data_IF_669372865875
#
_entry.id   IF_669372865875
#
_cell.length_a   1.000
_cell.length_b   1.000
_cell.length_c   1.000
_cell.angle_alpha   90.00
_cell.angle_beta   90.00
_cell.angle_gamma   90.00
#
_symmetry.space_group_name_H-M   'P 1'
#
loop_
_entity.id
_entity.type
_entity.pdbx_description
1 polymer ?
#
# COMPACT_ATOMS: atom_id res chain seq x y z
N UNK A 1 -15.11 -19.05 26.58
CA UNK A 1 -15.19 -18.47 25.17
C UNK A 1 -15.42 -16.34 24.68
N UNK A 2 -16.31 -16.17 26.06
CA UNK A 2 -16.12 -14.81 25.16
C UNK A 2 -15.29 -13.72 25.64
N UNK A 3 -14.17 -14.36 26.35
CA UNK A 3 -12.61 -13.66 26.27
C UNK A 3 -12.05 -13.88 25.46
N UNK A 4 -11.75 -14.57 24.89
CA UNK A 4 -11.05 -15.44 23.55
C UNK A 4 -11.65 -14.48 22.58
N UNK A 5 -12.74 -14.23 22.33
CA UNK A 5 -13.47 -13.67 21.07
C UNK A 5 -13.17 -11.98 21.27
N UNK A 6 -12.63 -11.85 22.03
CA UNK A 6 -12.63 -9.91 22.32
C UNK A 6 -10.77 -10.24 21.79
N UNK A 7 -10.31 -10.79 22.99
CA UNK A 7 -8.75 -9.93 22.80
C UNK A 7 -8.63 -10.84 20.99
N UNK A 8 -9.09 -11.36 20.48
CA UNK A 8 -8.91 -11.50 18.88
C UNK A 8 -9.60 -10.36 18.07
N UNK A 9 -10.13 -9.73 18.73
CA UNK A 9 -11.39 -8.48 18.25
C UNK A 9 -10.34 -7.52 18.42
N UNK A 10 -9.71 -7.26 19.46
CA UNK A 10 -8.94 -6.13 19.69
C UNK A 10 -7.77 -6.60 18.95
N UNK A 11 -7.04 -7.59 18.50
CA UNK A 11 -5.46 -7.95 17.90
C UNK A 11 -5.78 -7.82 16.71
N UNK A 12 -7.10 -8.09 16.16
CA UNK A 12 -7.50 -7.43 14.52
C UNK A 12 -7.74 -6.84 14.24
N UNK A 13 -8.00 -5.02 15.22
CA UNK A 13 -7.90 -3.97 14.82
C UNK A 13 -6.25 -3.32 14.34
N UNK A 14 -5.96 -2.94 13.85
CA UNK A 14 -4.76 -2.29 13.34
C UNK A 14 -3.99 -1.40 15.01
N UNK A 15 -3.44 -1.66 16.00
CA UNK A 15 -3.15 -1.45 16.77
C UNK A 15 -2.53 0.03 16.55
N UNK A 16 -3.11 1.15 16.99
CA UNK A 16 -2.62 2.58 17.20
C UNK A 16 -1.02 2.41 17.25
N UNK A 17 0.11 2.82 16.31
CA UNK A 17 1.68 3.12 16.56
C UNK A 17 1.99 3.71 18.63
N UNK A 18 1.28 4.99 18.41
CA UNK A 18 1.38 5.71 19.51
C UNK A 18 0.89 4.78 20.65
N UNK A 19 -0.03 3.65 20.78
CA UNK A 19 -0.28 3.40 21.62
C UNK A 19 0.24 2.43 22.71
N UNK A 20 1.13 1.89 21.24
CA UNK A 20 2.35 0.46 21.52
C UNK A 20 3.26 0.95 22.07
N UNK A 21 3.91 2.33 21.42
CA UNK A 21 5.14 3.34 22.39
C UNK A 21 5.05 4.15 23.94
N UNK A 22 3.55 4.00 24.01
CA UNK A 22 3.22 4.95 25.18
C UNK A 22 3.20 3.66 25.76
N UNK A 23 2.90 2.12 25.47
CA UNK A 23 2.58 1.52 26.43
C UNK A 23 4.36 1.00 27.16
N UNK A 24 5.09 1.04 26.36
CA UNK A 24 6.64 0.47 26.37
C UNK A 24 7.70 1.66 27.15
N UNK A 25 7.34 2.93 26.88
CA UNK A 25 7.61 3.99 27.30
C UNK A 25 7.19 3.95 28.52
N UNK A 26 5.91 4.00 29.36
CA UNK A 26 5.28 3.60 30.79
C UNK A 26 6.21 2.44 31.45
N UNK A 27 5.94 1.22 30.50
CA UNK A 27 6.59 0.46 31.21
C UNK A 27 7.80 0.50 31.68
N UNK A 28 8.97 0.66 30.73
CA UNK A 28 10.25 0.83 30.70
C UNK A 28 10.71 2.30 32.21
N UNK A 29 9.70 3.18 32.12
CA UNK A 29 9.45 3.87 33.37
C UNK A 29 9.32 3.37 34.33
N UNK A 30 8.66 2.01 34.77
CA UNK A 30 8.04 1.88 35.95
C UNK A 30 9.14 0.30 36.33
N UNK A 31 10.11 0.12 35.28
CA UNK A 31 11.04 -0.72 35.38
C UNK A 31 12.30 -0.25 36.13
N UNK A 32 12.59 1.01 34.98
CA UNK A 32 13.38 2.25 35.92
C UNK A 32 13.17 2.46 37.37
N UNK A 33 11.80 2.58 38.01
CA UNK A 33 11.82 2.83 39.38
C UNK A 33 12.53 1.61 40.10
N UNK A 34 12.58 0.30 39.71
CA UNK A 34 13.21 -0.50 40.37
C UNK A 34 15.02 -0.12 40.74
N UNK A 35 15.51 0.94 39.87
CA UNK A 35 16.51 1.14 40.46
C UNK A 35 16.88 2.20 41.23
N UNK A 36 15.66 2.88 41.65
CA UNK A 36 15.37 4.49 42.75
C UNK A 36 15.92 3.60 43.72
N UNK A 37 16.22 4.24 44.91
CA UNK A 37 16.43 4.26 46.13
C UNK A 37 14.73 4.07 47.20
N UNK A 38 14.69 2.99 48.13
CA UNK A 38 13.65 2.41 48.88
C UNK A 38 12.87 4.18 49.26
N UNK A 39 13.53 5.18 49.96
CA UNK A 39 13.02 6.45 50.22
C UNK A 39 12.01 6.77 49.28
N UNK A 40 12.30 7.25 47.98
CA UNK A 40 11.40 7.70 46.66
C UNK A 40 10.23 6.61 46.47
N UNK A 41 10.66 5.37 46.25
CA UNK A 41 9.56 4.54 46.15
C UNK A 41 8.36 4.42 47.35
N UNK A 42 8.63 4.36 48.86
CA UNK A 42 7.55 5.21 49.67
C UNK A 42 7.10 6.34 49.33
N UNK A 43 7.95 7.26 48.99
CA UNK A 43 7.24 8.45 48.81
C UNK A 43 6.04 8.87 47.66
N UNK A 44 6.30 7.91 46.64
CA UNK A 44 5.46 7.92 45.56
C UNK A 44 4.68 6.33 45.99
N UNK A 45 4.17 5.68 47.07
CA UNK A 45 3.19 4.87 47.45
C UNK A 45 3.27 3.91 45.97
N UNK A 46 4.56 3.18 45.59
CA UNK A 46 4.89 2.67 44.71
C UNK A 46 5.61 1.06 45.03
N UNK A 47 6.24 1.17 46.27
CA UNK A 47 6.81 -0.24 46.58
C UNK A 47 6.00 -1.22 46.78
N UNK A 48 4.57 -1.22 46.89
CA UNK A 48 2.97 -2.19 46.89
C UNK A 48 2.78 -2.72 45.45
N UNK A 49 2.55 -1.09 44.81
CA UNK A 49 2.59 -1.86 43.41
C UNK A 49 3.62 -2.55 42.77
N UNK A 50 4.77 -1.73 42.77
CA UNK A 50 5.99 -3.08 41.84
C UNK A 50 5.83 -4.63 42.53
N UNK A 51 5.73 -4.30 44.07
CA UNK A 51 6.06 -5.78 44.68
C UNK A 51 4.74 -7.01 43.73
N UNK A 52 3.92 -6.59 43.36
CA UNK A 52 2.26 -7.33 43.15
C UNK A 52 2.89 -7.31 41.57
N UNK A 53 2.71 -6.47 41.15
CA UNK A 53 2.83 -6.08 39.37
C UNK A 53 4.13 -6.23 38.62
N UNK A 54 5.31 -6.58 39.20
CA UNK A 54 6.95 -6.15 38.63
C UNK A 54 6.50 -7.36 37.16
N UNK A 55 5.98 -8.41 37.44
CA UNK A 55 6.29 -9.94 36.04
C UNK A 55 5.31 -9.22 35.31
N UNK A 56 4.43 -8.56 35.92
CA UNK A 56 2.94 -8.08 34.55
C UNK A 56 3.73 -6.86 34.04
N UNK A 57 4.52 -6.02 34.67
CA UNK A 57 4.95 -4.82 33.79
C UNK A 57 6.21 -4.88 32.53
N UNK A 58 7.04 -6.43 33.50
CA UNK A 58 7.75 -6.66 33.03
C UNK A 58 7.61 -7.55 31.27
N UNK A 59 6.46 -8.11 31.19
CA UNK A 59 5.57 -8.65 30.34
C UNK A 59 5.13 -7.94 29.17
N UNK A 60 4.53 -6.94 29.91
CA UNK A 60 3.65 -5.73 28.85
C UNK A 60 4.88 -4.95 28.11
N UNK A 61 6.32 -4.89 28.63
CA UNK A 61 7.44 -4.24 27.95
C UNK A 61 7.71 -5.23 26.94
N UNK A 62 8.15 -6.14 26.74
CA UNK A 62 8.14 -7.46 26.36
C UNK A 62 7.63 -7.37 25.22
N UNK A 63 5.57 -7.55 25.24
CA UNK A 63 5.11 -7.44 24.42
C UNK A 63 4.79 -6.42 23.48
N UNK A 64 5.31 -5.58 24.12
CA UNK A 64 5.20 -4.11 23.56
C UNK A 64 6.21 -3.68 22.60
N UNK A 65 7.35 -4.50 23.10
CA UNK A 65 8.97 -4.03 22.09
C UNK A 65 8.38 -5.05 20.96
N UNK A 66 8.07 -6.31 21.09
CA UNK A 66 8.52 -7.44 20.17
C UNK A 66 7.34 -6.87 18.70
N UNK A 67 5.99 -6.31 19.22
CA UNK A 67 5.13 -5.40 18.44
C UNK A 67 5.56 -4.19 17.52
N UNK A 68 6.44 -3.91 18.33
CA UNK A 68 7.27 -2.59 17.74
C UNK A 68 8.23 -3.12 16.54
N UNK A 69 9.13 -3.89 16.89
CA UNK A 69 9.65 -4.62 16.28
C UNK A 69 9.04 -5.28 14.72
N UNK A 70 8.21 -6.10 15.14
CA UNK A 70 7.04 -6.68 14.08
C UNK A 70 6.35 -5.73 12.48
N UNK A 71 6.67 -4.67 13.95
CA UNK A 71 5.26 -3.54 12.81
C UNK A 71 6.36 -2.26 11.93
N UNK A 72 8.11 -2.05 12.59
CA UNK A 72 8.93 -1.91 11.63
C UNK A 72 9.51 -2.64 10.26
N UNK A 73 9.54 -3.99 10.84
CA UNK A 73 10.04 -5.40 9.87
C UNK A 73 9.23 -5.43 8.79
N UNK A 74 7.71 -4.79 9.10
CA UNK A 74 6.50 -5.03 8.03
C UNK A 74 6.69 -3.73 6.78
N UNK A 75 6.93 -2.37 7.71
CA UNK A 75 6.75 -1.38 6.95
C UNK A 75 7.95 -1.26 6.30
N UNK A 76 8.79 -2.08 6.07
CA UNK A 76 9.77 -1.85 5.63
C UNK A 76 9.87 -2.70 4.67
N UNK A 77 9.52 -4.18 4.82
CA UNK A 77 8.88 -5.28 4.02
C UNK A 77 8.33 -4.65 2.44
N UNK A 78 6.96 -4.35 3.55
CA UNK A 78 5.81 -3.57 1.97
C UNK A 78 6.48 -2.35 1.23
N UNK A 79 7.76 -1.41 1.92
CA UNK A 79 8.15 -0.23 0.55
C UNK A 79 8.92 -1.30 0.03
N UNK A 80 9.50 -1.92 0.53
CA UNK A 80 10.30 -2.89 -0.82
C UNK A 80 10.00 -3.55 -1.56
N UNK A 81 8.63 -3.98 -1.25
CA UNK A 81 7.72 -4.93 -2.28
C UNK A 81 6.77 -3.89 -2.87
N UNK A 82 6.40 -2.69 -2.94
CA UNK A 82 6.06 -1.48 -3.02
C UNK A 82 7.05 -0.94 -4.37
N UNK A 83 8.41 -0.67 -3.94
CA UNK A 83 9.36 -0.35 -4.97
C UNK A 83 9.57 -1.63 -6.21
N UNK A 84 9.80 -2.86 -5.39
CA UNK A 84 10.10 -3.57 -6.93
C UNK A 84 8.51 -3.67 -7.83
N UNK A 85 7.65 -3.63 -7.26
CA UNK A 85 6.41 -3.80 -8.07
C UNK A 85 6.44 -2.57 -8.68
N UNK A 86 6.93 -1.17 -8.30
CA UNK A 86 6.61 -0.47 -9.27
C UNK A 86 7.83 -0.23 -10.24
N UNK A 87 9.43 -0.81 -10.21
CA UNK A 87 9.69 -1.14 -11.07
C UNK A 87 9.51 -2.08 -12.18
N UNK A 88 8.74 -3.13 -11.31
CA UNK A 88 8.64 -3.99 -12.46
C UNK A 88 7.27 -3.60 -13.50
N UNK A 89 6.24 -3.08 -13.27
CA UNK A 89 5.52 -1.90 -13.63
C UNK A 89 5.91 -1.01 -14.73
N UNK A 90 6.98 -0.47 -14.64
CA UNK A 90 7.58 0.56 -15.51
C UNK A 90 8.68 -0.01 -16.17
N UNK A 91 9.44 -1.39 -16.15
CA UNK A 91 10.07 -2.26 -17.53
C UNK A 91 8.70 -2.72 -18.10
N UNK A 92 7.33 -2.89 -17.66
CA UNK A 92 6.52 -3.40 -18.45
C UNK A 92 5.77 -2.76 -19.72
N UNK A 93 5.41 -1.50 -18.77
CA UNK A 93 5.03 -0.46 -19.63
C UNK A 93 6.15 0.20 -20.37
N UNK A 94 7.20 0.12 -20.45
CA UNK A 94 8.50 0.22 -21.48
C UNK A 94 8.84 -0.63 -23.05
N UNK A 95 8.49 -1.86 -21.95
CA UNK A 95 8.43 -2.80 -23.54
C UNK A 95 7.02 -2.83 -24.40
N UNK A 96 6.25 -2.17 -23.54
CA UNK A 96 4.27 -1.78 -24.50
C UNK A 96 5.18 -0.37 -25.47
N UNK A 97 5.27 0.69 -24.66
CA UNK A 97 6.06 1.79 -25.72
C UNK A 97 6.71 1.44 -27.04
N UNK A 98 7.77 0.57 -26.68
CA UNK A 98 8.39 -0.20 -27.83
C UNK A 98 7.55 -1.44 -28.82
N UNK A 99 6.55 -1.59 -28.19
CA UNK A 99 5.74 -2.38 -29.11
C UNK A 99 4.78 -2.03 -30.05
N UNK A 100 5.13 -2.19 -31.43
CA UNK A 100 4.51 -1.18 -32.90
C UNK A 100 2.27 -1.44 -32.80
N UNK A 101 2.13 -2.69 -31.98
CA UNK A 101 0.58 -2.54 -31.85
C UNK A 101 0.06 -1.83 -30.63
N UNK A 102 0.61 -1.77 -29.45
CA UNK A 102 0.38 -1.10 -28.28
C UNK A 102 1.08 0.32 -28.26
N UNK A 103 1.98 0.52 -29.09
CA UNK A 103 1.97 2.15 -28.96
C UNK A 103 1.06 2.89 -30.54
N UNK A 104 0.31 2.00 -31.46
CA UNK A 104 -0.84 2.36 -32.57
C UNK A 104 -1.84 2.37 -31.54
N UNK A 105 -2.46 1.49 -31.40
CA UNK A 105 -3.82 1.82 -30.00
C UNK A 105 -3.33 2.92 -28.76
N UNK A 106 -2.52 3.36 -28.25
CA UNK A 106 -1.80 4.64 -27.33
C UNK A 106 -2.13 5.38 -27.94
N UNK A 107 -1.72 5.77 -29.57
CA UNK A 107 -1.41 6.95 -30.32
C UNK A 107 -3.09 7.22 -30.99
N UNK A 108 -3.88 6.14 -31.25
CA UNK A 108 -5.42 6.75 -31.35
C UNK A 108 -5.67 7.05 -30.41
N UNK A 109 -5.84 6.76 -29.03
CA UNK A 109 -6.61 7.39 -27.99
C UNK A 109 -6.20 8.20 -27.44
N UNK A 110 -4.76 8.86 -27.59
CA UNK A 110 -4.35 10.25 -27.44
C UNK A 110 -4.67 11.27 -28.50
N UNK A 111 -4.77 11.07 -29.81
CA UNK A 111 -5.32 11.50 -30.93
C UNK A 111 -7.09 12.16 -30.42
N UNK A 112 -7.90 11.27 -29.72
CA UNK A 112 -9.05 11.42 -29.44
C UNK A 112 -9.08 12.01 -28.13
N UNK A 113 -8.31 11.69 -26.80
CA UNK A 113 -7.79 12.74 -25.76
C UNK A 113 -9.25 13.62 -26.09
N UNK A 114 -9.83 14.49 -25.30
CA UNK A 114 -10.02 13.27 -23.27
C UNK A 114 -10.99 12.21 -23.92
N UNK A 115 -11.46 12.39 -25.04
CA UNK A 115 -12.42 11.11 -25.53
C UNK A 115 -12.67 9.35 -25.43
N UNK A 116 -13.14 8.85 -25.26
CA UNK A 116 -12.99 7.60 -25.12
C UNK A 116 -13.14 7.14 -26.57
N UNK A 117 -12.20 6.00 -26.57
CA UNK A 117 -12.18 5.46 -28.05
C UNK A 117 -12.69 3.70 -27.80
N UNK A 118 -13.32 3.50 -28.56
CA UNK A 118 -13.93 1.96 -28.89
C UNK A 118 -13.22 1.08 -28.98
N UNK A 119 -12.48 0.09 -28.21
CA UNK A 119 -11.38 -0.84 -28.62
C UNK A 119 -12.40 -2.55 -28.20
N UNK A 120 -11.72 -3.50 -28.91
CA UNK A 120 -12.06 -4.73 -29.18
C UNK A 120 -11.74 -5.01 -27.24
N UNK A 121 -12.41 -5.83 -26.63
CA UNK A 121 -12.38 -6.46 -25.14
C UNK A 121 -11.26 -7.27 -25.14
N UNK A 122 -11.07 -8.18 -26.24
CA UNK A 122 -10.46 -9.44 -26.35
C UNK A 122 -8.63 -9.30 -27.08
N UNK A 123 -8.76 -7.87 -27.48
CA UNK A 123 -7.64 -7.54 -27.81
C UNK A 123 -6.36 -7.79 -26.92
N UNK A 124 -4.79 -8.69 -27.57
CA UNK A 124 -4.61 -9.02 -26.51
C UNK A 124 -3.34 -7.65 -25.82
N UNK A 125 -3.47 -7.02 -27.07
CA UNK A 125 -2.36 -5.64 -26.38
C UNK A 125 -3.14 -4.67 -25.64
N UNK A 126 -4.36 -4.90 -25.53
CA UNK A 126 -5.85 -3.77 -25.25
C UNK A 126 -5.62 -4.45 -23.59
N UNK A 127 -5.55 -5.71 -23.31
CA UNK A 127 -5.61 -6.30 -22.46
C UNK A 127 -4.33 -6.15 -21.20
N UNK A 128 -3.30 -6.07 -21.83
CA UNK A 128 -2.08 -5.45 -21.50
C UNK A 128 -1.88 -3.87 -21.15
N UNK A 129 -1.97 -3.38 -22.07
CA UNK A 129 -2.37 -1.93 -21.64
C UNK A 129 -3.42 -1.28 -20.45
N UNK A 130 -4.10 -2.43 -20.20
CA UNK A 130 -5.31 -2.03 -18.98
C UNK A 130 -4.79 -2.47 -17.85
N UNK A 131 -3.90 -4.10 -18.09
CA UNK A 131 -3.06 -4.75 -16.87
C UNK A 131 -2.04 -3.88 -16.09
N UNK A 132 -1.27 -3.17 -17.32
CA UNK A 132 0.09 -2.14 -17.01
C UNK A 132 -0.82 -1.00 -16.94
N UNK A 133 -1.68 -0.75 -16.67
CA UNK A 133 -2.39 0.77 -16.21
C UNK A 133 -2.12 1.76 -16.99
N UNK A 134 -2.26 1.49 -18.38
CA UNK A 134 -1.86 2.51 -19.21
C UNK A 134 -3.08 3.39 -19.76
N UNK A 135 -4.01 2.23 -19.85
CA UNK A 135 -5.44 2.63 -20.35
C UNK A 135 -6.28 1.89 -19.13
N UNK A 136 -7.88 2.45 -19.32
CA UNK A 136 -8.73 2.68 -18.70
C UNK A 136 -10.05 2.32 -19.40
N UNK A 137 -10.93 1.37 -18.90
CA UNK A 137 -12.50 1.70 -19.35
C UNK A 137 -13.22 2.52 -18.91
N UNK A 138 -13.40 3.59 -19.93
CA UNK A 138 -14.54 5.03 -19.77
C UNK A 138 -15.91 4.69 -18.47
N UNK A 139 -16.25 3.67 -18.80
CA UNK A 139 -17.74 2.79 -18.29
C UNK A 139 -17.69 1.49 -18.31
N UNK A 140 -18.26 0.85 -16.78
CA UNK A 140 -18.40 -0.43 -16.20
C UNK A 140 -19.31 -0.90 -16.87
N UNK A 141 -20.21 -0.31 -17.71
CA UNK A 141 -20.90 -1.16 -19.35
C UNK A 141 -21.57 -0.16 -19.87
N UNK A 142 -21.20 -1.13 -21.81
CA UNK A 142 -21.39 -0.68 -22.69
C UNK A 142 -22.14 -1.82 -23.61
N UNK A 143 -22.99 -0.89 -24.27
CA UNK A 143 -24.04 -1.58 -25.15
C UNK A 143 -23.17 -2.26 -26.49
N UNK A 144 -23.16 -3.72 -26.30
CA UNK A 144 -22.20 -4.45 -27.02
C UNK A 144 -23.31 -5.22 -28.07
N UNK A 145 -23.16 -4.47 -29.54
CA UNK A 145 -23.70 -4.72 -30.43
C UNK A 145 -23.27 -6.15 -31.37
N UNK A 146 -22.18 -6.24 -30.91
CA UNK A 146 -21.92 -7.72 -31.49
C UNK A 146 -21.05 -8.27 -30.48
N UNK A 147 -21.55 -9.34 -30.36
CA UNK A 147 -20.91 -10.74 -28.84
C UNK A 147 -19.88 -11.08 -29.49
N UNK A 148 -19.20 -11.72 -30.96
CA UNK A 148 -18.33 -11.90 -31.13
C UNK A 148 -16.70 -11.12 -31.42
N UNK A 149 -16.63 -9.82 -31.19
CA UNK A 149 -16.13 -8.62 -31.23
C UNK A 149 -16.90 -7.61 -30.03
N UNK A 150 -16.81 -7.81 -28.62
CA UNK A 150 -16.99 -6.72 -27.94
C UNK A 150 -15.96 -5.69 -28.02
N UNK A 151 -16.65 -4.76 -28.34
CA UNK A 151 -15.97 -2.62 -27.92
C UNK A 151 -16.07 -2.33 -26.60
N UNK A 152 -15.25 -2.22 -26.23
CA UNK A 152 -15.21 -1.47 -24.89
C UNK A 152 -14.82 0.00 -24.67
N UNK A 153 -15.39 1.37 -24.40
CA UNK A 153 -15.12 2.54 -24.39
C UNK A 153 -13.50 2.28 -23.26
N UNK A 154 -12.52 2.93 -24.06
CA UNK A 154 -11.37 3.14 -23.35
C UNK A 154 -10.48 4.43 -23.58
N UNK A 155 -10.22 5.21 -22.26
CA UNK A 155 -9.50 6.44 -21.98
C UNK A 155 -7.81 6.16 -21.65
N UNK A 156 -6.98 7.14 -22.06
CA UNK A 156 -5.78 7.21 -21.74
C UNK A 156 -5.53 7.04 -20.14
N UNK A 157 -4.79 6.55 -19.20
CA UNK A 157 -3.93 6.79 -17.88
C UNK A 157 -3.26 7.81 -18.02
N UNK A 158 -3.10 9.08 -16.75
CA UNK A 158 -2.51 10.21 -17.29
C UNK A 158 -0.56 9.62 -17.33
N UNK A 159 -0.43 8.46 -16.72
CA UNK A 159 1.00 8.40 -17.34
C UNK A 159 1.17 7.94 -18.74
N UNK A 160 0.59 7.30 -19.24
CA UNK A 160 0.44 6.90 -20.83
C UNK A 160 0.25 8.21 -21.66
N UNK A 161 -0.71 9.21 -21.44
CA UNK A 161 -0.75 10.19 -21.97
C UNK A 161 0.42 11.52 -21.96
N UNK A 162 1.28 11.70 -20.35
CA UNK A 162 2.50 11.96 -20.67
C UNK A 162 3.50 11.52 -21.35
N UNK A 163 3.55 10.31 -21.29
CA UNK A 163 4.75 9.44 -22.20
C UNK A 163 4.24 9.60 -23.45
N UNK A 164 3.28 9.36 -24.05
CA UNK A 164 3.10 9.81 -25.68
C UNK A 164 3.48 11.36 -26.33
N UNK A 165 3.24 12.23 -25.06
CA UNK A 165 3.29 13.33 -25.63
C UNK A 165 4.46 13.99 -25.51
N UNK A 166 5.47 13.40 -24.46
CA UNK A 166 7.16 13.46 -25.16
C UNK A 166 7.30 12.55 -26.34
N UNK A 167 7.19 11.59 -26.85
CA UNK A 167 7.31 11.02 -27.91
C UNK A 167 6.90 11.71 -28.85
N UNK A 168 5.74 12.32 -29.09
CA UNK A 168 5.55 14.07 -30.45
C UNK A 168 6.11 14.80 -30.42
N UNK A 169 6.59 15.21 -29.10
CA UNK A 169 7.35 16.55 -29.38
C UNK A 169 8.81 16.27 -29.81
N UNK A 170 9.66 15.10 -29.40
CA UNK A 170 10.57 14.87 -29.94
C UNK A 170 10.72 14.50 -31.47
N UNK A 171 9.68 14.00 -32.04
CA UNK A 171 9.53 13.66 -33.04
C UNK A 171 9.22 14.84 -34.39
N UNK A 172 8.56 16.04 -33.56
CA UNK A 172 7.93 17.23 -33.71
C UNK A 172 9.09 17.91 -34.27
N UNK A 173 11.01 17.66 -33.05
CA UNK A 173 11.70 18.73 -32.84
C UNK A 173 13.29 18.05 -34.33
N UNK A 174 12.77 17.19 -34.78
CA UNK A 174 14.07 16.35 -35.57
C UNK A 174 13.31 16.58 -36.98
#
# INVERSE_FOLDING_TARGET
>A
MKVAEKVLDVLGKPINFDVLLASLLTSLALLMTNFLSEKYLVRFHLEKFLNNYNSYILLVFFVSLFLIVIHFGSKKRKEKNDKAFSEFLKKQQDDLFQDEDALAILSELYKYHPRAVNLPMYNQKVLLLQQYQLITKAASQAVVFDMTDPKFPYILQPEAERRIKELVTKESSN
#
